data_IF_073818118016
#
_entry.id   IF_073818118016
#
_cell.length_a   1.000
_cell.length_b   1.000
_cell.length_c   1.000
_cell.angle_alpha   90.00
_cell.angle_beta   90.00
_cell.angle_gamma   90.00
#
_symmetry.space_group_name_H-M   'P 1'
#
loop_
_entity.id
_entity.type
_entity.pdbx_description
1 polymer ?
#
# COMPACT_ATOMS: atom_id res chain seq x y z
N UNK A 1 0.40 -16.54 -24.35
CA UNK A 1 0.71 -15.60 -24.57
C UNK A 1 1.40 -14.25 -24.01
N UNK A 2 1.78 -13.71 -24.37
CA UNK A 2 2.67 -13.03 -23.82
C UNK A 2 1.50 -11.65 -23.12
N UNK A 3 2.03 -10.79 -21.92
CA UNK A 3 1.54 -9.71 -21.71
C UNK A 3 2.17 -8.68 -22.53
N UNK A 4 1.07 -8.06 -23.17
CA UNK A 4 1.44 -6.50 -23.67
C UNK A 4 1.42 -5.63 -22.85
N UNK A 5 2.18 -5.31 -21.78
CA UNK A 5 2.28 -4.61 -20.81
C UNK A 5 2.82 -2.90 -21.58
N UNK A 6 1.57 -2.45 -21.59
CA UNK A 6 1.44 -0.80 -21.80
C UNK A 6 2.19 -0.04 -20.88
N UNK A 7 2.96 0.79 -21.27
CA UNK A 7 4.15 1.37 -20.61
C UNK A 7 3.36 2.48 -20.84
N UNK A 8 3.34 3.49 -19.16
CA UNK A 8 2.63 4.56 -19.49
C UNK A 8 3.55 5.74 -19.98
N UNK A 9 2.36 6.28 -20.61
CA UNK A 9 3.17 7.10 -21.76
C UNK A 9 3.82 8.69 -21.25
N UNK A 10 3.95 8.46 -19.78
CA UNK A 10 4.41 9.80 -18.60
C UNK A 10 5.55 8.98 -18.43
N UNK A 11 6.26 10.16 -17.37
CA UNK A 11 7.64 9.95 -16.31
C UNK A 11 6.98 10.21 -14.75
N UNK A 12 7.52 9.15 -14.14
CA UNK A 12 6.97 10.02 -12.39
C UNK A 12 8.45 11.28 -12.79
N UNK A 13 7.66 12.36 -12.19
CA UNK A 13 8.08 13.58 -11.85
C UNK A 13 7.92 13.75 -10.44
N UNK A 14 7.93 13.22 -9.19
CA UNK A 14 7.84 12.64 -7.83
C UNK A 14 7.65 12.19 -7.42
N UNK A 15 7.85 11.27 -6.04
CA UNK A 15 7.27 10.18 -5.81
C UNK A 15 6.59 10.63 -4.15
N UNK A 16 5.98 9.96 -3.63
CA UNK A 16 5.90 9.70 -2.77
C UNK A 16 6.12 8.30 -1.70
N UNK A 17 7.07 8.62 -0.84
CA UNK A 17 7.52 7.32 0.15
C UNK A 17 6.61 6.72 0.71
N UNK A 18 5.90 5.78 0.42
CA UNK A 18 5.31 4.59 1.55
C UNK A 18 6.20 3.68 2.18
N UNK A 19 5.68 3.47 3.58
CA UNK A 19 6.32 2.90 4.66
C UNK A 19 5.97 1.68 4.18
N UNK A 20 6.93 0.56 4.45
CA UNK A 20 6.62 -0.93 4.19
C UNK A 20 6.23 -1.73 5.38
N UNK A 21 4.88 -2.10 5.69
CA UNK A 21 4.94 -3.14 7.28
C UNK A 21 5.13 -4.04 7.27
N UNK A 22 5.64 -4.44 8.20
CA UNK A 22 5.81 -6.02 8.36
C UNK A 22 5.01 -6.73 8.73
N UNK A 23 4.49 -8.58 8.13
CA UNK A 23 3.28 -9.12 8.63
C UNK A 23 2.85 -8.82 10.49
N UNK A 24 3.55 -8.89 11.11
CA UNK A 24 3.06 -8.70 12.42
C UNK A 24 2.73 -7.29 13.21
N UNK A 25 3.25 -6.36 11.90
CA UNK A 25 2.53 -4.93 12.53
C UNK A 25 1.07 -4.75 11.94
N UNK A 26 0.81 -5.49 10.73
CA UNK A 26 -0.09 -5.44 9.76
C UNK A 26 -1.11 -6.33 10.60
N UNK A 27 -0.91 -6.87 11.62
CA UNK A 27 -1.93 -8.20 12.21
C UNK A 27 -2.39 -7.16 13.74
N UNK A 28 -1.12 -6.54 14.44
CA UNK A 28 -1.42 -5.65 15.31
C UNK A 28 -2.49 -4.36 14.38
N UNK A 29 -2.18 -3.65 13.66
CA UNK A 29 -2.72 -2.20 13.28
C UNK A 29 -4.51 -2.74 12.63
N UNK A 30 -4.89 -4.13 12.04
CA UNK A 30 -5.94 -4.79 11.67
C UNK A 30 -6.63 -5.03 13.04
N UNK A 31 -6.20 -5.41 14.37
CA UNK A 31 -6.76 -5.64 15.89
C UNK A 31 -6.90 -4.30 15.99
N UNK A 32 -6.47 -3.71 15.93
CA UNK A 32 -6.91 -1.91 16.79
C UNK A 32 -7.55 -1.41 15.91
N UNK A 33 -7.72 -1.28 14.44
CA UNK A 33 -8.54 -1.37 14.09
C UNK A 33 -10.12 -1.69 13.74
N UNK A 34 -10.19 -2.63 14.93
CA UNK A 34 -11.53 -3.70 15.42
C UNK A 34 -11.64 -4.79 13.51
N UNK A 35 -10.87 -5.00 12.47
CA UNK A 35 -10.56 -5.42 11.30
C UNK A 35 -11.55 -4.84 10.52
N UNK A 36 -11.46 -3.48 10.41
CA UNK A 36 -12.45 -2.61 10.12
C UNK A 36 -11.12 -1.56 8.92
N UNK A 37 -10.77 -1.84 7.84
CA UNK A 37 -9.60 -0.96 7.15
C UNK A 37 -10.06 0.24 6.78
N UNK A 38 -11.06 0.82 7.01
CA UNK A 38 -11.68 2.14 6.72
C UNK A 38 -11.01 3.14 7.39
N UNK A 39 -10.49 2.97 9.02
CA UNK A 39 -10.15 2.89 10.58
C UNK A 39 -9.03 3.49 10.43
N UNK A 40 -7.85 2.22 9.11
CA UNK A 40 -6.45 1.81 9.24
C UNK A 40 -5.86 3.52 9.28
N UNK A 41 -4.96 3.98 9.67
CA UNK A 41 -4.02 5.37 9.24
C UNK A 41 -3.63 5.40 7.87
N UNK A 42 -3.24 6.05 7.05
CA UNK A 42 -3.08 5.96 5.46
C UNK A 42 -1.65 5.58 5.57
N UNK A 43 -0.67 5.91 6.43
CA UNK A 43 0.76 5.53 6.92
C UNK A 43 0.60 4.24 6.81
N UNK A 44 -0.11 3.20 7.47
CA UNK A 44 -0.10 2.01 7.71
C UNK A 44 -0.70 1.08 6.56
N UNK A 45 -1.08 1.40 5.68
CA UNK A 45 -1.64 0.46 4.63
C UNK A 45 -0.68 0.19 3.20
N UNK A 46 0.07 -1.04 3.76
CA UNK A 46 1.13 -1.68 2.95
C UNK A 46 1.66 -2.64 3.52
#
# INVERSE_FOLDING_TARGET
>A
MKPKTIIEPFKIKSVEPIRFTTRQEREKILINAGYNPFMIHADDVL
#
